data_IF_747925692563
#
_entry.id   IF_747925692563
#
_cell.length_a   1.000
_cell.length_b   1.000
_cell.length_c   1.000
_cell.angle_alpha   90.00
_cell.angle_beta   90.00
_cell.angle_gamma   90.00
#
_symmetry.space_group_name_H-M   'P 1'
#
loop_
_entity.id
_entity.type
_entity.pdbx_description
1 polymer ?
#
# COMPACT_ATOMS: atom_id res chain seq x y z
N UNK A 1 -15.51 -57.57 64.68
CA UNK A 1 -16.57 -56.46 64.37
C UNK A 1 -16.24 -54.89 64.98
N UNK A 2 -15.07 -54.74 63.80
CA UNK A 2 -14.76 -53.14 63.67
C UNK A 2 -15.02 -52.59 62.94
N UNK A 3 -16.19 -51.49 63.18
CA UNK A 3 -16.12 -50.44 61.58
C UNK A 3 -15.04 -49.25 61.64
N UNK A 4 -14.40 -49.60 60.45
CA UNK A 4 -13.53 -48.55 59.72
C UNK A 4 -14.47 -47.34 59.06
N UNK A 5 -14.23 -46.32 59.96
CA UNK A 5 -14.64 -44.35 59.96
C UNK A 5 -13.59 -44.24 58.10
N UNK A 6 -14.81 -43.64 57.35
CA UNK A 6 -13.70 -43.04 56.33
C UNK A 6 -13.02 -41.64 56.48
N UNK A 7 -11.90 -41.57 56.63
CA UNK A 7 -10.85 -40.52 56.80
C UNK A 7 -11.75 -39.56 56.22
N UNK A 8 -12.35 -38.24 56.58
CA UNK A 8 -12.43 -36.46 55.88
C UNK A 8 -11.12 -36.28 55.20
N UNK A 9 -11.25 -35.83 54.06
CA UNK A 9 -10.93 -35.71 53.00
C UNK A 9 -10.50 -33.85 53.44
N UNK A 10 -9.35 -33.15 53.94
CA UNK A 10 -9.54 -32.09 54.09
C UNK A 10 -10.09 -31.24 52.67
N UNK A 11 -10.69 -29.91 52.48
CA UNK A 11 -11.01 -29.04 51.77
C UNK A 11 -10.10 -28.41 51.73
N UNK A 12 -9.45 -28.38 50.88
CA UNK A 12 -8.64 -26.91 49.89
C UNK A 12 -9.17 -25.69 50.42
N UNK A 13 -8.53 -25.18 50.70
CA UNK A 13 -9.29 -23.60 50.87
C UNK A 13 -9.12 -22.69 49.55
N UNK A 14 -10.18 -22.28 49.17
CA UNK A 14 -10.12 -21.78 47.92
C UNK A 14 -9.14 -20.53 47.73
N UNK A 15 -8.05 -20.42 46.92
CA UNK A 15 -7.33 -19.38 46.94
C UNK A 15 -5.41 -19.54 47.49
N UNK A 16 -5.20 -20.94 48.01
CA UNK A 16 -4.11 -20.89 48.63
C UNK A 16 -3.00 -20.97 47.03
N UNK A 17 -2.10 -19.79 47.06
CA UNK A 17 -1.19 -20.05 45.92
C UNK A 17 0.06 -20.28 46.66
N UNK A 18 0.51 -20.54 48.10
CA UNK A 18 1.45 -20.47 48.17
C UNK A 18 1.76 -21.72 49.09
N UNK A 19 2.58 -22.77 49.19
CA UNK A 19 2.56 -23.97 50.42
C UNK A 19 4.10 -24.49 50.65
N UNK A 20 4.35 -24.69 52.37
CA UNK A 20 5.16 -25.04 52.48
C UNK A 20 5.94 -26.69 51.95
N UNK A 21 7.23 -26.78 51.46
CA UNK A 21 7.72 -27.64 50.82
C UNK A 21 8.21 -29.09 52.32
N UNK A 22 8.54 -28.73 52.98
CA UNK A 22 8.78 -29.42 54.33
C UNK A 22 7.22 -30.41 54.89
N UNK A 23 5.90 -29.40 55.44
CA UNK A 23 4.77 -30.44 55.86
C UNK A 23 3.38 -29.90 55.15
N UNK A 24 3.61 -29.26 53.94
CA UNK A 24 2.72 -28.98 53.08
C UNK A 24 1.60 -28.28 53.49
N UNK A 25 2.04 -27.09 54.25
CA UNK A 25 0.90 -25.99 54.73
C UNK A 25 0.88 -25.26 53.82
N UNK A 26 -0.59 -24.89 53.31
CA UNK A 26 -1.15 -24.13 52.32
C UNK A 26 -1.04 -22.78 53.01
N UNK A 27 -0.59 -21.73 52.22
CA UNK A 27 -1.02 -20.20 52.95
C UNK A 27 -1.64 -19.29 51.20
N UNK A 28 -2.05 -18.43 51.67
CA UNK A 28 -2.79 -16.99 50.54
C UNK A 28 -1.92 -15.83 50.29
N UNK A 29 -0.42 -16.48 50.72
CA UNK A 29 0.49 -14.96 50.52
C UNK A 29 1.87 -16.09 50.93
N UNK A 30 2.83 -15.64 50.82
CA UNK A 30 4.07 -15.75 51.12
C UNK A 30 4.21 -15.39 52.68
N UNK A 31 5.15 -16.45 53.24
CA UNK A 31 5.51 -16.35 54.60
C UNK A 31 6.76 -16.47 54.32
N UNK A 32 7.50 -15.53 55.48
CA UNK A 32 9.33 -16.17 55.61
C UNK A 32 9.51 -17.56 56.28
N UNK A 33 8.50 -17.60 57.46
CA UNK A 33 8.64 -18.85 58.14
C UNK A 33 7.16 -19.47 57.95
N UNK A 34 7.20 -20.93 57.99
CA UNK A 34 5.72 -22.05 57.88
C UNK A 34 4.92 -21.90 59.05
N UNK A 35 3.87 -21.27 59.50
CA UNK A 35 3.29 -21.14 60.56
C UNK A 35 3.09 -22.31 61.55
N UNK A 36 3.24 -23.48 60.67
CA UNK A 36 2.74 -24.99 61.08
C UNK A 36 4.18 -25.39 61.63
N UNK A 37 4.79 -25.65 61.02
CA UNK A 37 6.57 -26.52 61.16
C UNK A 37 7.70 -25.68 61.26
N UNK A 38 6.97 -24.15 61.61
CA UNK A 38 7.85 -23.40 62.12
C UNK A 38 9.86 -23.35 61.16
N UNK A 39 9.64 -24.04 59.68
CA UNK A 39 10.79 -23.99 59.05
C UNK A 39 10.55 -22.46 58.26
N UNK A 40 11.53 -22.33 58.23
CA UNK A 40 12.34 -20.56 57.75
C UNK A 40 12.15 -20.87 55.75
N UNK A 41 11.80 -19.90 55.27
CA UNK A 41 12.30 -19.94 53.65
C UNK A 41 11.64 -21.42 52.79
N UNK A 42 10.87 -21.81 53.35
CA UNK A 42 10.27 -23.37 52.77
C UNK A 42 8.39 -22.87 52.13
N UNK A 43 8.55 -21.55 52.14
CA UNK A 43 6.99 -21.82 51.72
C UNK A 43 7.30 -21.05 50.01
N UNK A 44 6.78 -21.63 49.23
CA UNK A 44 7.03 -21.39 47.53
C UNK A 44 5.56 -21.61 47.00
N UNK A 45 5.81 -20.13 46.01
CA UNK A 45 4.50 -20.41 45.14
C UNK A 45 3.91 -21.50 44.58
N UNK A 46 3.20 -22.40 44.81
CA UNK A 46 2.30 -23.20 44.23
C UNK A 46 1.91 -22.71 42.48
N UNK A 47 2.15 -22.91 41.46
CA UNK A 47 2.24 -22.95 39.98
C UNK A 47 0.44 -23.08 40.10
N UNK A 48 0.04 -22.17 40.19
CA UNK A 48 -1.53 -22.42 39.79
C UNK A 48 -1.79 -22.62 38.26
N UNK A 49 -1.63 -24.35 38.09
CA UNK A 49 -2.30 -24.96 37.08
C UNK A 49 -3.46 -24.49 36.26
N UNK A 50 -3.44 -23.73 35.47
CA UNK A 50 -4.31 -23.00 35.03
C UNK A 50 -5.57 -24.57 34.21
N UNK A 51 -6.71 -24.54 34.64
CA UNK A 51 -7.02 -26.13 34.48
C UNK A 51 -6.80 -25.50 32.88
N UNK A 52 -7.00 -26.74 31.93
CA UNK A 52 -6.84 -26.45 30.42
C UNK A 52 -7.99 -25.66 30.12
N UNK A 53 -7.90 -24.97 29.20
CA UNK A 53 -8.57 -23.97 28.66
C UNK A 53 -10.16 -24.94 28.43
N UNK A 54 -11.45 -24.56 28.90
CA UNK A 54 -12.54 -25.51 28.70
C UNK A 54 -11.95 -25.92 26.95
N UNK A 55 -12.33 -26.72 26.74
CA UNK A 55 -12.01 -27.67 24.97
C UNK A 55 -13.74 -26.72 24.94
N UNK A 56 -13.67 -26.76 24.15
CA UNK A 56 -15.15 -26.07 23.40
C UNK A 56 -15.39 -27.61 22.86
N UNK A 57 -16.82 -27.98 23.43
CA UNK A 57 -17.43 -28.99 22.76
C UNK A 57 -17.36 -28.99 21.15
N UNK A 58 -17.58 -30.44 20.40
CA UNK A 58 -17.25 -30.26 19.15
C UNK A 58 -18.31 -30.22 18.62
N UNK A 59 -19.16 -29.08 17.70
CA UNK A 59 -20.27 -28.93 17.32
C UNK A 59 -20.01 -29.67 15.83
N UNK A 60 -21.87 -29.73 15.58
CA UNK A 60 -21.92 -29.98 14.51
C UNK A 60 -21.42 -28.94 13.17
N UNK A 61 -20.47 -29.15 12.23
CA UNK A 61 -20.44 -28.41 11.23
C UNK A 61 -21.62 -28.30 10.30
N UNK A 62 -21.48 -26.79 10.28
CA UNK A 62 -22.66 -25.93 9.19
C UNK A 62 -22.64 -27.06 7.48
N UNK A 63 -21.00 -26.89 7.03
CA UNK A 63 -21.15 -27.66 5.72
C UNK A 63 -20.29 -28.19 6.02
N UNK A 64 -20.37 -29.97 5.42
CA UNK A 64 -19.14 -30.94 5.82
C UNK A 64 -17.79 -30.17 5.01
N UNK A 65 -16.47 -31.45 5.02
CA UNK A 65 -15.01 -30.61 4.56
C UNK A 65 -15.29 -31.41 3.17
N UNK A 66 -14.39 -30.70 2.72
CA UNK A 66 -14.21 -31.61 1.21
C UNK A 66 -13.20 -31.76 0.76
N UNK A 67 -13.00 -32.59 -0.58
CA UNK A 67 -11.55 -32.62 -0.61
C UNK A 67 -11.23 -31.17 -1.54
N UNK A 68 -9.65 -30.75 -1.38
CA UNK A 68 -9.63 -29.26 -2.32
C UNK A 68 -9.64 -29.91 -3.76
N UNK A 69 -9.83 -30.54 -4.31
CA UNK A 69 -9.82 -31.37 -5.29
C UNK A 69 -11.00 -31.25 -6.09
N UNK A 70 -11.91 -31.18 -5.15
CA UNK A 70 -13.92 -31.19 -5.19
C UNK A 70 -14.08 -30.00 -5.37
N UNK A 71 -13.18 -28.88 -4.86
CA UNK A 71 -14.01 -27.61 -4.53
C UNK A 71 -14.25 -26.75 -6.21
N UNK A 72 -14.86 -26.35 -6.62
CA UNK A 72 -15.13 -25.93 -7.77
C UNK A 72 -14.80 -24.78 -8.53
N UNK A 73 -13.86 -24.03 -9.04
CA UNK A 73 -13.16 -22.89 -8.75
C UNK A 73 -13.80 -21.93 -9.67
N UNK A 74 -15.22 -22.09 -9.96
CA UNK A 74 -16.27 -21.19 -11.17
C UNK A 74 -16.63 -20.16 -10.27
N UNK A 75 -16.90 -20.49 -9.01
CA UNK A 75 -17.27 -19.17 -8.09
C UNK A 75 -16.01 -18.54 -7.28
N UNK A 76 -14.91 -18.33 -7.71
CA UNK A 76 -13.53 -17.61 -7.57
C UNK A 76 -12.86 -17.06 -8.70
N UNK A 77 -13.77 -16.63 -10.30
CA UNK A 77 -13.04 -16.23 -11.18
C UNK A 77 -13.77 -14.80 -11.19
N UNK A 78 -12.60 -14.32 -11.38
CA UNK A 78 -12.57 -12.56 -10.95
C UNK A 78 -13.62 -11.56 -12.11
N UNK A 79 -14.25 -10.77 -11.67
CA UNK A 79 -15.17 -10.09 -13.05
C UNK A 79 -14.66 -8.48 -12.84
N UNK A 80 -14.10 -8.41 -13.96
CA UNK A 80 -13.82 -6.77 -14.51
C UNK A 80 -14.65 -5.94 -13.89
N UNK A 81 -14.30 -4.53 -13.30
CA UNK A 81 -14.75 -3.75 -12.73
C UNK A 81 -15.15 -2.51 -13.71
N UNK A 82 -14.72 -2.98 -14.94
CA UNK A 82 -14.96 -2.13 -15.78
C UNK A 82 -13.80 -0.79 -15.86
N UNK A 83 -13.03 -0.34 -14.81
CA UNK A 83 -11.86 0.53 -15.19
C UNK A 83 -10.90 -0.36 -14.98
N UNK A 84 -10.09 -0.24 -16.02
CA UNK A 84 -8.73 -1.14 -16.44
C UNK A 84 -7.84 -0.94 -15.29
N UNK A 85 -7.00 0.39 -14.78
CA UNK A 85 -6.60 0.24 -13.81
C UNK A 85 -6.62 -0.14 -12.54
N UNK A 86 -7.81 -0.09 -12.58
CA UNK A 86 -8.64 -0.70 -10.94
C UNK A 86 -8.43 -2.18 -11.22
N UNK A 87 -8.64 -2.82 -12.30
CA UNK A 87 -8.76 -4.14 -12.69
C UNK A 87 -7.04 -4.56 -12.69
N UNK A 88 -6.60 -3.94 -12.79
CA UNK A 88 -4.77 -4.47 -13.03
C UNK A 88 -4.42 -4.84 -11.55
N UNK A 89 -4.92 -3.81 -10.53
CA UNK A 89 -4.38 -3.55 -9.34
C UNK A 89 -4.72 -4.74 -8.73
N UNK A 90 -6.45 -5.27 -9.02
CA UNK A 90 -7.02 -6.30 -8.52
C UNK A 90 -6.39 -7.77 -8.85
N UNK A 91 -5.44 -7.82 -10.06
CA UNK A 91 -5.85 -9.09 -10.26
C UNK A 91 -6.65 -9.45 -11.17
N UNK A 92 -7.23 -8.90 -12.09
CA UNK A 92 -8.20 -8.80 -13.22
C UNK A 92 -9.68 -8.56 -12.73
N UNK A 93 -10.11 -8.38 -11.50
CA UNK A 93 -11.28 -7.51 -11.28
C UNK A 93 -11.75 -8.08 -9.78
N UNK A 94 -12.89 -7.92 -9.17
CA UNK A 94 -13.47 -9.10 -8.42
C UNK A 94 -13.95 -10.26 -7.91
N UNK A 95 -13.22 -10.48 -7.18
CA UNK A 95 -13.94 -12.65 -6.96
C UNK A 95 -15.41 -12.21 -5.80
N UNK A 96 -15.86 -13.40 -6.22
CA UNK A 96 -17.31 -13.06 -5.36
C UNK A 96 -16.84 -13.44 -3.84
N UNK A 97 -17.52 -12.46 -3.02
CA UNK A 97 -17.17 -12.85 -1.80
C UNK A 97 -16.27 -11.91 -1.01
N UNK A 98 -15.25 -11.42 -2.29
CA UNK A 98 -14.00 -10.16 -1.81
C UNK A 98 -14.28 -9.06 -1.12
N UNK A 99 -13.58 -8.88 -0.01
CA UNK A 99 -13.91 -7.42 1.18
C UNK A 99 -12.11 -6.83 0.24
N UNK A 100 -12.38 -5.50 -0.17
CA UNK A 100 -11.68 -4.49 -0.55
C UNK A 100 -11.55 -3.44 0.37
N UNK A 101 -10.51 -3.25 0.78
CA UNK A 101 -10.72 -1.87 1.40
C UNK A 101 -10.01 -0.95 0.66
N UNK A 102 -10.18 0.36 0.09
CA UNK A 102 -9.52 1.42 -0.11
C UNK A 102 -9.26 2.26 0.52
N UNK A 103 -8.53 2.61 1.34
CA UNK A 103 -7.74 3.66 2.46
C UNK A 103 -7.09 4.39 1.19
N UNK A 104 -7.16 5.79 2.10
CA UNK A 104 -6.11 7.32 1.11
C UNK A 104 -6.93 8.13 2.31
N UNK A 105 -5.67 9.47 1.79
CA UNK A 105 -6.13 10.48 2.84
C UNK A 105 -7.35 11.15 2.05
N UNK A 106 -8.26 12.31 3.45
CA UNK A 106 -9.55 13.00 2.33
C UNK A 106 -9.31 13.53 1.49
N UNK A 107 -10.54 13.81 0.81
CA UNK A 107 -10.38 14.78 -0.77
C UNK A 107 -9.18 14.03 -1.99
N UNK A 108 -8.60 13.08 -1.58
CA UNK A 108 -7.87 12.02 -2.57
C UNK A 108 -8.65 12.12 -4.09
N UNK A 109 -10.06 11.23 -3.99
CA UNK A 109 -10.83 11.33 -5.08
C UNK A 109 -11.23 9.84 -4.92
N UNK A 110 -11.25 9.07 -3.76
CA UNK A 110 -11.78 7.48 -3.84
C UNK A 110 -13.05 7.52 -3.74
N UNK A 111 -14.25 8.28 -3.04
CA UNK A 111 -15.71 8.46 -3.50
C UNK A 111 -15.94 8.57 -5.34
N UNK A 112 -14.90 9.54 -5.66
CA UNK A 112 -15.33 9.57 -7.00
C UNK A 112 -14.97 8.47 -7.61
N UNK A 113 -13.90 7.50 -7.26
CA UNK A 113 -13.45 6.61 -8.51
C UNK A 113 -14.44 5.43 -8.00
N UNK A 114 -14.88 5.50 -7.02
CA UNK A 114 -15.63 3.73 -6.32
C UNK A 114 -17.32 4.29 -7.12
N UNK A 115 -17.52 5.64 -7.26
CA UNK A 115 -18.52 6.04 -8.37
C UNK A 115 -18.47 5.53 -9.38
N UNK A 116 -17.75 5.86 -10.17
CA UNK A 116 -17.47 5.40 -11.35
C UNK A 116 -17.29 3.52 -11.59
N UNK A 117 -16.84 3.04 -10.78
CA UNK A 117 -17.12 1.78 -10.53
C UNK A 117 -17.99 1.19 -10.54
N UNK A 118 -18.87 1.67 -9.41
CA UNK A 118 -20.16 1.81 -8.98
C UNK A 118 -21.01 1.49 -10.40
N UNK A 119 -21.01 2.46 -11.43
CA UNK A 119 -21.70 2.99 -12.36
C UNK A 119 -21.61 1.91 -13.22
N UNK A 120 -20.23 1.45 -13.66
CA UNK A 120 -19.37 -0.01 -14.68
C UNK A 120 -20.06 -0.85 -14.36
N UNK A 121 -20.15 -1.44 -13.28
CA UNK A 121 -21.03 -2.81 -12.50
C UNK A 121 -22.17 -2.75 -12.94
N UNK A 122 -22.73 -1.74 -12.37
CA UNK A 122 -24.24 -1.52 -13.02
C UNK A 122 -24.97 -1.53 -14.10
N UNK A 123 -23.90 -1.12 -14.84
CA UNK A 123 -24.36 -1.17 -16.60
C UNK A 123 -23.82 -2.36 -17.16
N UNK A 124 -23.03 -3.18 -17.00
CA UNK A 124 -22.21 -5.09 -17.12
C UNK A 124 -23.16 -5.71 -16.05
N UNK A 125 -23.00 -5.77 -15.25
CA UNK A 125 -23.58 -6.79 -14.09
C UNK A 125 -24.48 -6.85 -13.31
N UNK A 126 -25.86 -5.85 -13.42
CA UNK A 126 -27.11 -5.67 -12.78
C UNK A 126 -26.70 -4.74 -11.28
N UNK A 127 -27.97 -4.69 -10.29
CA UNK A 127 -27.62 -4.07 -9.17
C UNK A 127 -26.64 -3.63 -8.58
N UNK A 128 -26.25 -2.70 -7.71
CA UNK A 128 -24.90 -2.20 -7.09
C UNK A 128 -25.82 -1.36 -6.14
N UNK A 129 -25.39 -1.37 -5.08
CA UNK A 129 -26.07 -0.56 -3.78
C UNK A 129 -24.56 0.46 -3.28
N UNK A 130 -24.59 1.58 -3.02
CA UNK A 130 -23.63 2.24 -2.66
C UNK A 130 -24.39 3.00 -1.38
N UNK A 131 -24.03 2.45 -0.38
CA UNK A 131 -23.84 3.09 0.61
C UNK A 131 -23.31 4.24 1.69
N UNK A 132 -23.98 5.38 2.08
CA UNK A 132 -22.96 5.88 2.39
C UNK A 132 -23.81 7.01 3.78
N UNK A 133 -22.70 7.01 4.83
CA UNK A 133 -22.69 7.99 5.76
C UNK A 133 -22.46 9.32 6.20
N UNK A 134 -21.34 9.67 5.26
CA UNK A 134 -20.71 10.66 4.87
C UNK A 134 -21.61 12.02 4.45
N UNK A 135 -22.02 11.90 2.97
CA UNK A 135 -23.12 12.36 2.15
C UNK A 135 -24.28 11.94 2.10
N UNK A 136 -24.96 13.36 2.27
CA UNK A 136 -26.39 12.82 1.60
C UNK A 136 -26.74 12.83 0.27
N UNK A 137 -27.82 11.93 0.32
CA UNK A 137 -28.30 11.63 -1.34
C UNK A 137 -27.83 12.73 -2.14
N UNK A 138 -28.80 13.69 -2.20
CA UNK A 138 -28.52 15.13 -2.77
C UNK A 138 -27.17 15.27 -3.31
N UNK A 139 -26.24 15.16 -2.77
CA UNK A 139 -24.76 15.40 -2.73
C UNK A 139 -23.85 14.54 -3.51
N UNK A 140 -24.13 12.86 -3.20
CA UNK A 140 -23.62 11.73 -4.27
C UNK A 140 -24.53 12.18 -5.59
N UNK A 141 -25.60 12.12 -5.77
CA UNK A 141 -26.42 12.23 -7.11
C UNK A 141 -26.08 13.53 -7.66
N UNK A 142 -25.25 14.59 -7.20
CA UNK A 142 -24.41 15.99 -7.67
C UNK A 142 -23.62 15.09 -8.61
N UNK A 143 -22.34 14.57 -7.43
CA UNK A 143 -21.52 14.11 -8.28
C UNK A 143 -21.90 13.23 -9.17
N UNK A 144 -22.22 12.28 -9.32
CA UNK A 144 -22.45 10.95 -10.07
C UNK A 144 -23.79 12.04 -11.34
N UNK A 145 -23.83 12.69 -11.63
CA UNK A 145 -24.17 13.48 -12.33
C UNK A 145 -23.20 14.38 -12.92
N UNK A 146 -22.24 14.82 -12.24
CA UNK A 146 -21.31 15.72 -12.85
C UNK A 146 -20.20 14.78 -13.70
N UNK A 147 -20.25 13.19 -13.14
CA UNK A 147 -18.99 12.29 -13.29
C UNK A 147 -19.51 11.27 -14.43
N UNK A 148 -20.96 11.76 -14.79
CA UNK A 148 -21.55 10.71 -16.16
C UNK A 148 -22.08 9.36 -15.30
N UNK A 149 -21.79 9.38 -14.05
CA UNK A 149 -22.22 7.67 -13.49
C UNK A 149 -23.95 7.81 -13.02
N UNK A 150 -24.49 8.33 -13.70
CA UNK A 150 -25.89 8.11 -12.63
C UNK A 150 -26.42 6.85 -14.23
N UNK A 151 -27.36 5.93 -13.41
CA UNK A 151 -27.43 4.92 -14.22
C UNK A 151 -28.24 3.89 -13.54
N UNK A 152 -29.67 3.11 -14.35
CA UNK A 152 -30.37 2.75 -13.90
C UNK A 152 -30.59 1.41 -12.72
N UNK A 153 -28.90 0.91 -12.64
CA UNK A 153 -28.77 -0.21 -11.71
C UNK A 153 -28.02 0.42 -10.68
N UNK A 154 -27.75 1.58 -10.19
CA UNK A 154 -27.07 2.30 -9.38
C UNK A 154 -27.81 2.54 -8.34
N UNK A 155 -27.91 1.63 -7.24
CA UNK A 155 -29.04 2.42 -6.04
C UNK A 155 -27.98 2.85 -5.40
N UNK A 156 -28.65 3.85 -4.06
CA UNK A 156 -28.03 4.87 -3.16
C UNK A 156 -29.05 4.74 -1.96
N UNK A 157 -28.14 4.56 -0.88
CA UNK A 157 -28.48 4.09 0.64
C UNK A 157 -27.60 5.44 1.42
N UNK A 158 -28.66 6.58 1.90
CA UNK A 158 -27.44 7.41 2.93
C UNK A 158 -28.17 6.70 3.97
N UNK A 159 -27.33 6.15 4.44
CA UNK A 159 -27.17 5.23 5.84
C UNK A 159 -26.25 5.04 6.48
N UNK A 160 -26.26 5.23 8.20
CA UNK A 160 -25.38 5.00 8.92
C UNK A 160 -25.29 3.71 9.80
N UNK A 161 -26.74 3.26 9.80
CA UNK A 161 -27.21 2.00 10.72
C UNK A 161 -26.76 0.61 9.65
N UNK A 162 -25.62 -0.50 10.22
CA UNK A 162 -25.31 -1.38 9.90
C UNK A 162 -26.53 -2.39 9.33
N UNK A 163 -27.61 -2.67 10.34
CA UNK A 163 -28.82 -3.42 9.52
C UNK A 163 -29.60 -2.86 8.88
N UNK A 164 -29.78 -1.75 8.81
CA UNK A 164 -30.65 -0.82 7.81
C UNK A 164 -30.08 -1.02 6.25
N UNK A 165 -28.35 -1.20 6.44
CA UNK A 165 -27.66 -1.69 5.44
C UNK A 165 -27.47 -2.89 4.78
N UNK A 166 -27.99 -3.89 5.83
CA UNK A 166 -28.27 -5.01 5.58
C UNK A 166 -29.60 -5.58 4.79
N UNK A 167 -30.66 -4.25 5.37
CA UNK A 167 -31.88 -4.83 4.99
C UNK A 167 -31.86 -4.05 3.20
N UNK A 168 -31.70 -3.47 2.95
CA UNK A 168 -31.62 -3.06 1.91
C UNK A 168 -30.70 -4.37 0.37
N UNK A 169 -29.34 -4.69 1.21
CA UNK A 169 -28.98 -5.61 0.15
C UNK A 169 -29.70 -6.79 0.08
N UNK A 170 -30.94 -7.12 1.19
CA UNK A 170 -31.29 -8.09 1.17
C UNK A 170 -32.88 -7.82 0.27
N UNK A 171 -33.39 -6.61 0.39
CA UNK A 171 -34.38 -6.54 -0.84
C UNK A 171 -33.59 -6.55 -2.20
N UNK A 172 -32.21 -5.46 -2.33
CA UNK A 172 -31.99 -5.37 -3.92
C UNK A 172 -31.54 -6.73 -4.81
N UNK A 173 -30.24 -7.39 -3.49
CA UNK A 173 -29.49 -8.39 -3.74
C UNK A 173 -28.66 -8.49 -5.22
N UNK A 174 -27.68 -6.66 -4.75
CA UNK A 174 -26.82 -6.31 -4.85
C UNK A 174 -25.57 -7.48 -5.75
N UNK A 175 -24.84 -6.62 -6.88
CA UNK A 175 -23.88 -7.50 -7.41
C UNK A 175 -22.65 -6.86 -6.97
N UNK A 176 -22.38 -5.93 -6.01
CA UNK A 176 -21.48 -5.17 -5.63
C UNK A 176 -22.04 -4.16 -4.61
N UNK A 177 -21.61 -3.70 -3.57
CA UNK A 177 -22.24 -3.14 -2.26
C UNK A 177 -20.41 -2.41 -2.30
N UNK A 178 -21.04 -0.87 -2.12
CA UNK A 178 -20.02 -0.30 -1.79
C UNK A 178 -20.37 0.44 -0.59
N UNK A 179 -19.55 0.80 0.64
CA UNK A 179 -19.65 1.08 1.54
C UNK A 179 -18.86 2.23 2.25
N UNK A 180 -19.18 3.75 1.87
CA UNK A 180 -18.81 4.99 1.85
C UNK A 180 -19.12 6.31 3.29
N UNK A 181 -17.60 6.53 4.23
CA UNK A 181 -17.04 4.67 4.86
C UNK A 181 -17.40 4.37 5.56
N UNK A 182 -16.56 3.15 5.99
CA UNK A 182 -16.41 2.35 6.96
C UNK A 182 -16.42 2.93 8.55
N UNK A 183 -15.53 3.98 8.32
CA UNK A 183 -15.97 5.21 9.65
C UNK A 183 -17.57 5.43 9.81
N UNK A 184 -17.87 5.53 9.40
CA UNK A 184 -19.65 6.64 9.70
C UNK A 184 -20.74 5.50 9.69
N UNK A 185 -20.32 4.34 9.46
CA UNK A 185 -21.27 3.04 9.67
C UNK A 185 -21.33 2.58 10.95
N UNK A 186 -22.36 2.26 11.62
CA UNK A 186 -22.31 1.84 13.15
C UNK A 186 -23.13 0.56 13.16
N UNK A 187 -22.88 -0.33 14.25
CA UNK A 187 -24.13 -1.53 14.63
C UNK A 187 -24.55 -1.08 16.29
N UNK A 188 -25.83 -1.38 16.37
CA UNK A 188 -26.59 -0.94 18.02
C UNK A 188 -26.52 -2.08 18.40
N UNK A 189 -25.31 -3.84 18.06
CA UNK A 189 -25.15 -4.31 18.82
C UNK A 189 -23.95 -4.22 19.41
N UNK A 190 -23.41 -3.44 18.85
CA UNK A 190 -21.61 -3.27 19.75
C UNK A 190 -21.33 -1.49 20.08
N UNK A 191 -21.30 -1.60 21.77
CA UNK A 191 -21.07 -0.40 22.52
C UNK A 191 -19.78 0.69 21.29
N UNK A 192 -19.88 2.20 21.85
CA UNK A 192 -18.95 2.29 21.07
C UNK A 192 -19.54 3.41 20.28
N UNK A 193 -18.82 4.49 20.35
CA UNK A 193 -18.96 5.74 19.12
C UNK A 193 -18.44 5.65 17.72
N UNK A 194 -19.32 5.92 16.62
CA UNK A 194 -19.08 5.84 14.96
C UNK A 194 -18.20 6.25 15.23
N UNK A 195 -16.83 5.51 14.17
CA UNK A 195 -16.11 6.09 13.97
C UNK A 195 -15.19 5.45 14.71
N UNK A 196 -15.42 4.68 16.11
CA UNK A 196 -14.72 4.28 17.08
C UNK A 196 -13.84 3.12 16.74
N UNK A 197 -12.47 2.38 17.21
CA UNK A 197 -12.19 1.26 16.77
C UNK A 197 -12.96 0.34 16.48
N UNK A 198 -13.71 0.02 17.87
CA UNK A 198 -14.57 -1.10 18.32
C UNK A 198 -15.69 -1.17 17.43
N UNK A 199 -16.45 -0.37 17.07
CA UNK A 199 -17.65 0.10 15.97
C UNK A 199 -16.83 -0.53 14.70
N UNK A 200 -15.98 0.34 14.05
CA UNK A 200 -15.37 0.22 12.27
C UNK A 200 -15.11 -1.34 12.73
N UNK A 201 -14.42 -2.41 13.74
CA UNK A 201 -14.36 -3.07 13.71
C UNK A 201 -15.61 -4.11 13.50
N UNK A 202 -16.26 -4.32 14.49
CA UNK A 202 -17.60 -4.97 14.29
C UNK A 202 -18.33 -4.79 13.16
N UNK A 203 -18.47 -3.69 12.16
CA UNK A 203 -18.67 -3.06 11.21
C UNK A 203 -18.39 -4.43 10.06
N UNK A 204 -16.82 -3.80 10.05
CA UNK A 204 -16.14 -4.48 9.27
C UNK A 204 -16.13 -6.11 9.19
N UNK A 205 -16.18 -6.89 10.30
CA UNK A 205 -16.41 -8.33 10.92
C UNK A 205 -17.73 -8.75 9.95
N UNK A 206 -19.07 -7.89 9.89
CA UNK A 206 -20.18 -8.41 10.42
C UNK A 206 -20.73 -8.30 8.38
N UNK A 207 -19.53 -7.32 7.72
CA UNK A 207 -19.78 -7.07 6.46
C UNK A 207 -18.93 -7.87 5.62
N UNK A 208 -17.87 -8.33 6.39
CA UNK A 208 -16.74 -10.11 5.57
C UNK A 208 -17.91 -10.55 5.76
N UNK A 209 -18.00 -10.97 6.93
CA UNK A 209 -19.22 -12.57 6.95
C UNK A 209 -20.10 -12.57 6.12
N UNK A 210 -20.80 -11.22 5.88
CA UNK A 210 -21.71 -11.53 4.91
C UNK A 210 -21.25 -11.33 3.37
N UNK A 211 -20.11 -10.51 3.08
CA UNK A 211 -19.97 -10.92 1.93
C UNK A 211 -19.15 -12.09 1.60
N UNK A 212 -18.93 -12.90 2.38
CA UNK A 212 -18.79 -14.75 2.41
C UNK A 212 -20.04 -15.54 2.20
N UNK A 213 -20.68 -15.35 2.53
CA UNK A 213 -21.87 -16.31 2.45
C UNK A 213 -22.80 -15.80 1.51
N UNK A 214 -22.76 -14.72 1.07
CA UNK A 214 -23.24 -14.11 -0.13
C UNK A 214 -22.88 -14.30 -1.17
N UNK A 215 -21.13 -14.54 -1.51
CA UNK A 215 -20.95 -14.33 -2.72
C UNK A 215 -20.99 -12.48 -2.78
N UNK A 216 -21.23 -11.87 -2.25
CA UNK A 216 -21.64 -10.71 -2.38
C UNK A 216 -20.32 -9.74 -2.62
N UNK A 217 -19.14 -9.14 -3.62
CA UNK A 217 -18.29 -8.41 -3.16
C UNK A 217 -18.66 -7.25 -2.90
N UNK A 218 -17.74 -6.85 -1.57
CA UNK A 218 -17.54 -5.70 -0.80
C UNK A 218 -16.86 -4.49 -0.72
N UNK A 219 -16.73 -2.94 -1.61
CA UNK A 219 -15.34 -1.87 -1.40
C UNK A 219 -15.88 -1.05 0.02
N UNK A 220 -14.86 -1.17 0.87
CA UNK A 220 -15.24 -0.16 2.20
C UNK A 220 -14.09 1.03 1.98
N UNK A 221 -14.79 2.26 1.58
CA UNK A 221 -13.56 3.00 2.24
C UNK A 221 -13.25 3.38 3.48
N UNK A 222 -11.88 3.60 3.66
CA UNK A 222 -11.17 3.77 4.58
C UNK A 222 -10.37 5.59 4.66
N UNK A 223 -10.63 6.32 6.16
CA UNK A 223 -9.89 7.58 6.09
C UNK A 223 -8.48 7.00 6.10
N UNK A 224 -7.73 7.63 6.17
CA UNK A 224 -6.36 7.55 6.76
C UNK A 224 -5.79 8.85 7.67
N UNK A 225 -6.11 8.73 8.32
CA UNK A 225 -5.51 10.58 9.82
C UNK A 225 -4.34 10.22 10.05
N UNK A 226 -3.43 11.96 9.83
CA UNK A 226 -2.30 11.74 9.57
C UNK A 226 -2.06 11.39 11.47
N UNK A 227 -2.80 11.34 12.63
CA UNK A 227 -2.48 11.36 13.84
C UNK A 227 -2.57 10.07 14.37
N UNK A 228 -3.08 9.04 13.49
CA UNK A 228 -3.78 7.21 13.83
C UNK A 228 -4.86 7.11 15.38
N UNK A 229 -5.49 8.78 15.48
CA UNK A 229 -6.44 8.72 16.54
C UNK A 229 -8.16 8.18 16.21
N UNK A 230 -8.10 8.16 14.77
CA UNK A 230 -9.76 7.16 14.56
C UNK A 230 -8.90 5.79 13.63
N UNK A 231 -9.64 4.81 14.14
CA UNK A 231 -9.54 3.61 13.71
C UNK A 231 -8.48 3.14 12.13
N UNK A 232 -7.91 3.32 11.78
CA UNK A 232 -6.64 3.85 10.64
C UNK A 232 -7.12 2.37 9.75
N UNK A 233 -6.59 2.47 8.60
CA UNK A 233 -6.63 1.21 8.10
C UNK A 233 -5.92 0.16 8.27
N UNK A 234 -4.85 0.07 9.45
CA UNK A 234 -4.06 -1.26 9.87
C UNK A 234 -4.68 -2.00 11.25
N UNK A 235 -6.29 -1.29 11.45
CA UNK A 235 -6.93 -2.25 12.33
C UNK A 235 -7.77 -2.76 11.47
N UNK A 236 -8.28 -2.77 10.17
CA UNK A 236 -8.94 -3.37 9.26
C UNK A 236 -8.14 -4.39 8.36
N UNK A 237 -6.73 -4.07 8.01
CA UNK A 237 -5.38 -4.97 7.18
C UNK A 237 -5.75 -6.18 7.23
N UNK A 238 -6.48 -7.19 8.59
CA UNK A 238 -6.20 -8.10 8.76
C UNK A 238 -7.32 -8.91 8.50
N UNK A 239 -8.58 -7.91 8.43
CA UNK A 239 -10.32 -8.33 8.58
C UNK A 239 -10.66 -8.59 7.20
N UNK A 240 -9.91 -7.64 5.70
CA UNK A 240 -10.40 -7.82 4.89
C UNK A 240 -8.96 -8.70 3.88
N UNK A 241 -9.43 -9.14 2.52
CA UNK A 241 -8.80 -9.75 1.61
C UNK A 241 -8.12 -8.78 0.78
N UNK A 242 -8.13 -7.77 0.63
CA UNK A 242 -7.63 -7.06 -0.27
C UNK A 242 -7.17 -5.64 0.38
N UNK A 243 -6.74 -4.62 0.29
CA UNK A 243 -6.07 -3.69 0.57
C UNK A 243 -5.23 -2.67 -0.80
N UNK A 244 -5.89 -1.81 -0.86
CA UNK A 244 -5.69 -1.04 -1.68
C UNK A 244 -5.73 0.57 -0.93
N UNK A 245 -4.43 1.43 -1.53
CA UNK A 245 -3.86 2.89 -0.64
C UNK A 245 -4.21 3.59 -2.26
N UNK A 246 -5.02 4.50 -1.81
CA UNK A 246 -5.04 5.45 -2.97
C UNK A 246 -4.52 7.06 -2.37
N UNK A 247 -3.02 7.21 -3.05
CA UNK A 247 -2.62 8.35 -3.36
C UNK A 247 -2.36 9.36 -4.00
N UNK A 248 -2.02 10.67 -4.06
CA UNK A 248 -2.40 11.28 -4.51
C UNK A 248 -1.53 13.12 -4.16
N UNK A 249 -0.40 13.64 -4.57
CA UNK A 249 -0.62 15.56 -4.29
C UNK A 249 -1.71 16.08 -4.87
N UNK A 250 -1.86 17.26 -4.02
CA UNK A 250 -2.51 17.95 -3.97
C UNK A 250 -2.38 19.43 -5.02
N UNK A 251 -1.23 19.27 -5.28
CA UNK A 251 -0.88 19.89 -6.85
C UNK A 251 -0.52 19.35 -7.98
N UNK A 252 -1.14 18.21 -7.96
CA UNK A 252 -0.97 17.28 -9.16
C UNK A 252 -2.58 16.93 -9.67
N UNK A 253 -2.58 16.50 -10.65
CA UNK A 253 -4.40 15.63 -11.22
C UNK A 253 -3.94 14.42 -11.47
N UNK A 254 -2.74 13.39 -11.27
CA UNK A 254 -2.46 12.45 -11.11
C UNK A 254 -2.20 11.64 -9.70
N UNK A 255 -3.04 10.45 -9.90
CA UNK A 255 -4.03 9.55 -8.70
C UNK A 255 -3.08 8.34 -9.04
N UNK A 256 -2.74 7.78 -7.74
CA UNK A 256 -2.07 6.46 -7.81
C UNK A 256 -3.15 5.17 -6.91
N UNK A 257 -3.37 4.12 -7.23
CA UNK A 257 -3.82 2.76 -6.43
C UNK A 257 -2.84 1.81 -6.36
N UNK A 258 -2.05 1.81 -4.82
CA UNK A 258 -1.26 0.74 -5.01
C UNK A 258 -2.16 -0.56 -3.94
N UNK A 259 -1.57 -1.65 -4.33
CA UNK A 259 -2.18 -2.63 -3.75
C UNK A 259 -0.94 -2.91 -2.95
N UNK A 260 -1.27 -3.48 -1.46
CA UNK A 260 -0.61 -3.48 -0.17
C UNK A 260 -0.95 -4.85 -0.28
N UNK A 261 -2.05 -5.16 0.06
CA UNK A 261 -2.64 -6.96 -0.50
C UNK A 261 -3.39 -7.07 -0.65
N UNK A 262 -3.11 -7.98 -1.06
CA UNK A 262 -4.41 -9.32 -2.65
C UNK A 262 -3.43 -10.92 -2.22
N UNK A 263 -4.75 -11.11 -1.95
CA UNK A 263 -4.99 -12.68 -1.63
C UNK A 263 -5.45 -13.43 -2.57
N UNK A 264 -5.80 -12.54 -3.70
CA UNK A 264 -6.30 -13.14 -5.23
C UNK A 264 -5.82 -12.87 -6.37
N UNK A 265 -4.35 -12.17 -6.17
CA UNK A 265 -3.39 -11.32 -6.78
C UNK A 265 -1.97 -10.73 -6.77
N UNK A 266 -1.56 -10.11 -7.35
CA UNK A 266 -0.36 -9.31 -6.88
C UNK A 266 -0.35 -8.63 -5.95
N UNK A 267 0.76 -8.21 -4.79
CA UNK A 267 -0.08 -6.88 -4.11
C UNK A 267 1.20 -5.60 -4.13
N UNK A 268 1.33 -6.05 -4.91
CA UNK A 268 3.01 -4.82 -5.48
C UNK A 268 2.33 -4.11 -6.83
N UNK A 269 1.06 -4.05 -7.42
CA UNK A 269 0.75 -3.54 -8.70
C UNK A 269 0.06 -2.06 -8.70
N UNK A 270 0.52 -1.41 -9.36
CA UNK A 270 -0.19 0.38 -9.07
C UNK A 270 -1.09 0.24 -10.75
N UNK A 271 -2.05 0.78 -10.63
CA UNK A 271 -2.84 1.72 -11.53
C UNK A 271 -2.71 3.36 -11.12
N UNK A 272 -2.71 3.59 -12.36
CA UNK A 272 -2.45 5.22 -12.27
C UNK A 272 -3.60 5.76 -12.81
N UNK A 273 -3.97 6.86 -12.53
CA UNK A 273 -5.58 7.60 -12.77
C UNK A 273 -5.33 9.40 -12.70
N UNK A 274 -5.63 10.10 -13.56
CA UNK A 274 -5.74 11.10 -13.86
C UNK A 274 -7.52 11.70 -13.20
N UNK A 275 -6.96 12.53 -12.44
CA UNK A 275 -8.48 13.51 -11.77
C UNK A 275 -8.57 14.85 -12.71
N UNK A 276 -9.75 14.82 -12.98
CA UNK A 276 -10.22 15.79 -13.97
C UNK A 276 -11.63 16.56 -13.14
N UNK A 277 -12.56 17.23 -14.45
CA UNK A 277 -13.48 17.87 -13.64
C UNK A 277 -14.64 17.07 -13.81
N UNK A 278 -14.72 16.51 -14.95
CA UNK A 278 -15.42 15.56 -15.18
C UNK A 278 -15.21 13.71 -14.48
N UNK A 279 -14.40 13.74 -13.41
CA UNK A 279 -14.20 13.04 -13.41
C UNK A 279 -12.83 11.90 -12.69
N UNK A 280 -12.70 11.04 -12.83
CA UNK A 280 -11.61 10.28 -12.56
C UNK A 280 -10.90 9.50 -14.02
N UNK A 281 -9.94 9.52 -14.33
CA UNK A 281 -9.83 8.49 -15.75
C UNK A 281 -8.85 7.78 -15.41
N UNK A 282 -8.73 6.34 -15.96
CA UNK A 282 -7.77 5.55 -16.11
C UNK A 282 -6.50 5.82 -17.19
N UNK A 283 -4.92 5.63 -16.34
CA UNK A 283 -4.19 6.35 -17.62
C UNK A 283 -3.37 5.28 -17.95
N UNK A 284 -3.50 4.29 -19.03
CA UNK A 284 -2.54 3.40 -19.11
C UNK A 284 -1.47 3.71 -19.43
N UNK A 285 -0.81 4.44 -19.85
CA UNK A 285 0.84 5.48 -20.31
C UNK A 285 0.84 6.40 -19.02
N UNK A 286 0.99 6.64 -17.94
CA UNK A 286 1.69 7.34 -17.46
C UNK A 286 2.72 8.14 -17.59
N UNK A 287 3.39 7.36 -18.59
CA UNK A 287 4.90 8.44 -18.38
C UNK A 287 4.98 9.47 -18.94
N UNK A 288 3.88 9.92 -19.95
CA UNK A 288 3.18 10.96 -20.81
C UNK A 288 3.74 12.30 -19.49
N UNK A 289 3.06 11.72 -18.78
CA UNK A 289 2.72 13.08 -17.46
C UNK A 289 4.00 13.30 -16.85
N UNK A 290 5.18 12.32 -16.78
CA UNK A 290 5.92 12.27 -15.60
C UNK A 290 7.41 13.11 -16.69
N UNK A 291 7.24 13.39 -18.10
CA UNK A 291 8.06 13.21 -18.70
C UNK A 291 7.84 15.08 -19.35
N UNK A 292 8.86 15.84 -19.31
CA UNK A 292 8.27 17.49 -19.68
C UNK A 292 7.79 16.92 -21.41
N UNK A 293 6.31 17.62 -22.12
CA UNK A 293 6.56 17.56 -23.59
C UNK A 293 7.18 17.52 -24.11
N UNK A 294 7.30 16.47 -25.03
CA UNK A 294 8.39 16.15 -26.21
C UNK A 294 9.83 16.06 -25.51
N UNK A 295 10.36 15.47 -24.13
CA UNK A 295 11.76 15.36 -24.00
C UNK A 295 11.86 13.88 -25.45
N UNK A 296 11.17 13.32 -25.92
CA UNK A 296 12.08 12.87 -27.34
C UNK A 296 12.09 13.52 -28.38
N UNK A 297 11.63 14.90 -28.71
CA UNK A 297 11.00 15.77 -29.35
C UNK A 297 11.78 17.38 -29.15
N UNK A 298 12.50 17.43 -28.04
CA UNK A 298 13.37 18.67 -27.80
C UNK A 298 14.31 18.33 -27.68
N UNK A 299 15.04 19.38 -28.87
CA UNK A 299 16.51 19.41 -28.09
C UNK A 299 16.92 19.18 -26.38
N UNK A 300 18.28 18.21 -26.26
CA UNK A 300 18.97 18.18 -25.40
C UNK A 300 18.69 19.30 -24.49
N UNK A 301 18.48 19.43 -23.18
CA UNK A 301 19.16 20.05 -22.16
C UNK A 301 19.72 20.09 -21.22
N UNK A 302 20.38 20.95 -21.13
CA UNK A 302 21.69 20.85 -19.76
C UNK A 302 20.75 20.78 -18.24
N UNK A 303 21.68 19.72 -17.39
CA UNK A 303 20.64 19.71 -16.19
C UNK A 303 19.52 18.47 -15.85
N UNK A 304 19.75 18.12 -17.34
CA UNK A 304 18.69 16.80 -17.71
C UNK A 304 18.81 15.17 -17.64
N UNK A 305 17.93 14.56 -17.20
CA UNK A 305 18.30 13.00 -17.16
C UNK A 305 16.71 12.17 -17.65
N UNK A 306 16.82 11.53 -17.75
CA UNK A 306 15.26 10.50 -18.03
C UNK A 306 15.92 9.37 -17.42
N UNK A 307 15.09 8.61 -16.40
CA UNK A 307 15.50 7.45 -15.60
C UNK A 307 14.21 6.75 -15.99
N UNK A 308 13.99 5.11 -15.73
CA UNK A 308 12.89 4.64 -15.58
C UNK A 308 13.03 4.03 -13.96
N UNK A 309 11.69 4.37 -12.91
CA UNK A 309 11.62 4.00 -11.65
C UNK A 309 10.35 2.89 -12.30
N UNK A 310 10.41 2.11 -10.53
CA UNK A 310 9.89 1.21 -10.56
C UNK A 310 8.51 1.29 -9.32
N UNK A 311 7.14 1.30 -9.31
CA UNK A 311 6.24 1.55 -8.69
C UNK A 311 5.44 -0.14 -8.67
N UNK A 312 6.34 -0.47 -7.45
CA UNK A 312 5.31 -1.82 -7.66
C UNK A 312 6.10 -3.36 -8.86
N UNK A 313 5.24 -3.23 -9.52
CA UNK A 313 5.58 -4.07 -10.99
C UNK A 313 5.66 -3.06 -11.99
N UNK A 314 5.51 -2.11 -11.88
CA UNK A 314 5.13 -0.88 -13.26
C UNK A 314 6.12 -0.35 -13.66
N UNK A 315 6.58 -0.49 -14.44
CA UNK A 315 8.13 0.61 -14.70
C UNK A 315 7.46 2.14 -15.07
N UNK A 316 7.47 3.24 -14.84
CA UNK A 316 7.45 4.75 -15.31
C UNK A 316 8.77 5.24 -16.10
N UNK A 317 8.87 6.08 -16.73
CA UNK A 317 9.59 7.11 -16.71
C UNK A 317 9.72 8.37 -16.08
N UNK A 318 10.51 8.95 -15.46
CA UNK A 318 10.40 9.98 -14.71
C UNK A 318 12.00 11.14 -15.62
N UNK A 319 11.71 12.29 -15.32
CA UNK A 319 12.63 13.52 -15.83
C UNK A 319 13.32 13.66 -14.16
N UNK A 320 14.66 13.49 -14.34
CA UNK A 320 15.38 14.01 -13.50
C UNK A 320 15.70 15.45 -13.73
N UNK A 321 15.18 16.75 -13.12
CA UNK A 321 15.95 18.00 -13.62
C UNK A 321 16.96 18.85 -12.26
N UNK A 322 18.32 19.03 -12.91
CA UNK A 322 19.00 19.77 -11.80
C UNK A 322 19.49 21.03 -12.45
N UNK A 323 19.63 22.19 -11.40
CA UNK A 323 20.20 23.39 -11.40
C UNK A 323 21.33 23.69 -10.71
N UNK A 324 22.57 23.79 -11.16
CA UNK A 324 23.82 24.08 -10.22
C UNK A 324 23.71 25.88 -10.51
N UNK A 325 23.77 26.51 -9.24
CA UNK A 325 23.99 28.11 -9.38
C UNK A 325 24.94 28.74 -8.55
N UNK A 326 25.29 29.89 -8.75
CA UNK A 326 26.05 30.41 -8.49
C UNK A 326 27.51 29.91 -8.20
N UNK A 327 28.88 30.74 -7.51
CA UNK A 327 29.89 30.66 -7.23
C UNK A 327 30.34 31.07 -6.12
N UNK A 328 31.36 30.44 -5.62
CA UNK A 328 31.79 30.86 -4.31
C UNK A 328 31.08 31.24 -3.19
N UNK A 329 29.75 30.40 -3.10
CA UNK A 329 28.91 30.43 -2.07
C UNK A 329 29.40 30.21 -0.64
N UNK A 330 29.63 30.46 0.49
CA UNK A 330 30.26 30.19 1.98
C UNK A 330 29.37 28.69 2.39
N UNK A 331 27.90 29.59 2.35
CA UNK A 331 27.18 27.88 2.53
C UNK A 331 26.01 27.78 1.80
N UNK A 332 26.07 27.06 0.80
CA UNK A 332 25.66 27.23 -0.53
C UNK A 332 24.16 25.76 -0.13
N UNK A 333 22.93 26.45 -0.95
CA UNK A 333 21.83 25.61 0.08
C UNK A 333 21.64 24.43 -1.34
N UNK A 334 21.10 23.67 -0.66
CA UNK A 334 20.98 22.12 -1.18
C UNK A 334 19.25 21.89 -1.48
N UNK A 335 18.74 22.30 -2.63
CA UNK A 335 16.89 21.99 -2.04
C UNK A 335 16.40 20.57 -2.96
N UNK A 336 15.98 19.68 -2.68
CA UNK A 336 15.46 18.68 -3.26
C UNK A 336 13.57 18.29 -3.16
N UNK A 337 13.33 18.58 -4.60
CA UNK A 337 11.79 17.68 -4.66
C UNK A 337 11.32 16.92 -5.36
N UNK A 338 10.80 15.96 -5.17
CA UNK A 338 10.19 14.92 -5.29
C UNK A 338 11.33 13.90 -5.54
N UNK A 339 11.94 13.96 -5.38
CA UNK A 339 13.17 12.59 -4.78
C UNK A 339 13.80 12.91 -3.28
N UNK A 340 14.19 12.01 -2.71
CA UNK A 340 15.00 11.53 -1.66
C UNK A 340 16.12 12.41 -1.39
N UNK A 341 16.14 13.00 -0.74
CA UNK A 341 17.17 14.17 -0.18
C UNK A 341 18.11 13.41 0.61
N UNK A 342 18.52 12.11 1.60
CA UNK A 342 19.50 11.56 1.82
C UNK A 342 20.46 11.40 0.53
N UNK A 343 19.34 10.67 -0.33
CA UNK A 343 20.65 9.89 -1.81
C UNK A 343 20.81 11.05 -2.42
N UNK A 344 20.14 12.05 -2.50
CA UNK A 344 20.59 13.32 -3.36
C UNK A 344 22.15 13.35 -2.93
N UNK A 345 22.21 14.07 -1.44
CA UNK A 345 23.15 14.09 -0.94
C UNK A 345 23.93 13.22 -0.69
N UNK A 346 23.99 12.08 -0.83
CA UNK A 346 25.08 11.14 -1.33
C UNK A 346 25.59 11.07 -2.24
N UNK A 347 24.72 11.44 -3.60
CA UNK A 347 25.23 11.31 -4.57
C UNK A 347 25.89 12.55 -5.27
N UNK A 348 25.87 13.84 -4.61
CA UNK A 348 26.52 14.81 -4.90
C UNK A 348 27.79 14.59 -3.81
N UNK A 349 28.08 14.08 -3.06
CA UNK A 349 29.04 13.79 -2.25
C UNK A 349 30.52 12.90 -2.92
N UNK A 350 29.55 11.89 -3.72
CA UNK A 350 30.10 11.03 -4.57
C UNK A 350 30.55 11.73 -5.55
N UNK A 351 29.57 11.86 -5.95
CA UNK A 351 30.21 13.18 -7.52
C UNK A 351 31.34 14.33 -6.96
N UNK A 352 31.58 14.85 -5.95
CA UNK A 352 32.62 15.97 -5.99
C UNK A 352 33.49 15.21 -5.69
N UNK A 353 33.43 13.49 -4.92
CA UNK A 353 34.72 13.37 -4.24
C UNK A 353 35.04 11.97 -5.32
N UNK A 354 34.66 11.49 -5.81
CA UNK A 354 35.22 10.79 -7.54
C UNK A 354 35.38 10.64 -8.40
N UNK A 355 33.94 12.03 -8.66
CA UNK A 355 34.04 12.33 -10.35
C UNK A 355 35.05 13.41 -10.73
N UNK A 356 35.21 14.50 -9.23
CA UNK A 356 36.00 15.55 -9.47
C UNK A 356 34.97 16.62 -9.86
N UNK A 357 33.46 16.26 -9.66
CA UNK A 357 32.42 17.67 -10.03
C UNK A 357 32.41 19.21 -9.04
N UNK A 358 33.09 19.75 -9.14
CA UNK A 358 32.91 20.79 -8.23
C UNK A 358 31.22 21.39 -7.90
N UNK A 359 31.13 21.25 -6.81
CA UNK A 359 29.79 21.23 -6.21
C UNK A 359 30.04 22.24 -4.54
N UNK A 360 30.95 22.09 -3.84
CA UNK A 360 31.60 22.66 -2.70
C UNK A 360 30.93 24.01 -2.12
N UNK A 361 30.63 25.16 -3.48
CA UNK A 361 30.57 26.31 -3.45
C UNK A 361 29.66 26.67 -4.65
N UNK A 362 28.99 25.92 -5.09
CA UNK A 362 27.77 26.04 -5.62
C UNK A 362 26.31 25.50 -4.67
N UNK A 363 25.11 26.15 -5.64
CA UNK A 363 23.70 26.24 -5.02
C UNK A 363 23.07 24.54 -5.95
N UNK A 364 22.80 23.35 -5.53
CA UNK A 364 22.64 22.55 -6.38
C UNK A 364 20.73 22.38 -5.84
N UNK A 365 19.88 22.40 -7.21
CA UNK A 365 18.71 22.23 -6.68
C UNK A 365 18.14 21.48 -7.82
N UNK A 366 17.34 19.95 -6.91
CA UNK A 366 16.97 18.49 -7.66
C UNK A 366 15.54 18.69 -7.85
N UNK A 367 14.49 18.24 -9.35
CA UNK A 367 13.67 18.06 -8.69
C UNK A 367 13.28 16.98 -10.00
N UNK A 368 12.39 16.16 -9.71
CA UNK A 368 11.42 15.71 -10.95
C UNK A 368 10.35 15.97 -11.33
N UNK A 369 9.71 15.89 -12.50
CA UNK A 369 8.76 16.57 -13.32
C UNK A 369 7.80 15.84 -13.06
N UNK A 370 6.51 16.28 -13.13
CA UNK A 370 5.17 16.07 -12.87
C UNK A 370 5.00 15.55 -11.33
N UNK A 371 5.19 15.95 -10.64
CA UNK A 371 5.17 15.52 -9.28
C UNK A 371 5.63 13.97 -8.93
N UNK A 372 6.40 13.66 -9.85
CA UNK A 372 6.66 12.14 -9.32
C UNK A 372 7.20 12.06 -7.49
N UNK A 373 7.32 11.33 -7.27
CA UNK A 373 7.88 10.61 -5.90
C UNK A 373 8.88 9.68 -5.83
N UNK A 374 10.47 9.57 -6.30
CA UNK A 374 11.40 9.03 -6.52
C UNK A 374 12.16 8.58 -5.45
N UNK A 375 12.70 7.54 -4.52
CA UNK A 375 13.00 7.00 -3.41
C UNK A 375 13.91 5.52 -3.61
N UNK A 376 13.47 5.58 -4.83
CA UNK A 376 14.46 4.26 -5.23
C UNK A 376 15.93 4.21 -5.75
N UNK A 377 16.88 3.56 -5.13
CA UNK A 377 18.01 3.79 -5.77
C UNK A 377 18.57 3.72 -7.25
N UNK A 378 17.81 2.92 -8.30
CA UNK A 378 17.73 3.55 -9.67
C UNK A 378 17.88 4.72 -10.16
N UNK A 379 17.07 5.74 -9.72
CA UNK A 379 17.78 7.09 -10.11
C UNK A 379 19.22 7.62 -9.59
N UNK A 380 19.70 7.44 -8.92
CA UNK A 380 21.12 7.74 -8.78
C UNK A 380 21.84 8.15 -9.42
N UNK A 381 22.20 7.30 -10.82
CA UNK A 381 23.29 7.75 -11.96
C UNK A 381 22.28 8.76 -12.86
N UNK A 382 20.83 8.94 -12.82
CA UNK A 382 20.67 9.81 -13.20
C UNK A 382 20.66 11.41 -12.57
N UNK A 383 19.96 11.06 -11.76
CA UNK A 383 20.61 12.51 -10.54
C UNK A 383 21.77 12.55 -11.02
N UNK A 384 23.02 12.12 -10.65
CA UNK A 384 24.74 12.43 -10.82
C UNK A 384 24.44 12.91 -12.43
N UNK A 385 23.94 12.22 -13.27
CA UNK A 385 24.26 12.90 -14.58
C UNK A 385 23.68 14.21 -15.18
N UNK A 386 22.29 14.71 -14.42
CA UNK A 386 21.72 15.42 -14.45
C UNK A 386 22.54 17.13 -13.51
N UNK A 387 23.08 16.81 -12.54
CA UNK A 387 23.60 17.38 -11.62
C UNK A 387 24.93 17.66 -12.52
N UNK A 388 26.10 16.64 -13.28
CA UNK A 388 26.84 17.36 -13.94
C UNK A 388 26.75 17.81 -15.19
N UNK A 389 25.84 17.48 -15.72
CA UNK A 389 25.31 18.06 -16.92
C UNK A 389 24.72 19.53 -16.63
N UNK A 390 24.14 19.80 -15.77
CA UNK A 390 24.24 20.98 -15.07
C UNK A 390 25.30 22.11 -15.13
N UNK A 391 26.18 21.89 -14.03
CA UNK A 391 27.64 22.47 -13.77
C UNK A 391 28.39 22.36 -14.66
N UNK A 392 28.39 21.01 -15.88
CA UNK A 392 29.19 21.81 -17.05
C UNK A 392 28.76 21.96 -18.37
N UNK A 393 27.14 22.71 -17.89
CA UNK A 393 26.30 23.15 -19.32
C UNK A 393 26.64 22.27 -20.40
N UNK A 394 26.39 21.19 -20.21
CA UNK A 394 26.39 20.26 -21.46
C UNK A 394 25.38 18.92 -21.61
N UNK A 395 24.53 18.76 -22.20
CA UNK A 395 23.23 18.09 -21.89
C UNK A 395 23.72 16.28 -22.63
N UNK A 396 22.86 15.83 -21.60
CA UNK A 396 23.00 14.26 -22.02
C UNK A 396 22.67 14.14 -23.82
N UNK A 397 22.98 13.09 -24.46
CA UNK A 397 22.45 12.34 -25.58
C UNK A 397 20.49 12.82 -26.01
N UNK A 398 20.16 13.19 -26.93
CA UNK A 398 18.73 12.97 -26.83
C UNK A 398 18.66 11.37 -26.80
N UNK A 399 17.47 10.76 -26.41
CA UNK A 399 16.70 9.19 -26.60
C UNK A 399 17.43 8.90 -25.80
N UNK A 400 17.75 8.91 -24.74
CA UNK A 400 18.93 8.22 -23.46
C UNK A 400 18.35 7.86 -22.17
N UNK A 401 17.99 7.04 -21.86
CA UNK A 401 17.51 6.54 -20.50
C UNK A 401 18.92 6.28 -19.51
N UNK A 402 18.89 6.42 -18.64
CA UNK A 402 20.14 6.53 -17.25
C UNK A 402 19.44 5.59 -16.25
N UNK A 403 19.67 4.39 -15.85
CA UNK A 403 19.59 3.80 -14.69
C UNK A 403 20.20 3.33 -13.87
N UNK A 404 20.92 3.31 -12.59
CA UNK A 404 21.67 2.81 -12.07
C UNK A 404 21.91 3.08 -10.27
N UNK A 405 21.84 2.60 -9.20
CA UNK A 405 22.28 2.60 -8.40
C UNK A 405 23.74 2.86 -8.11
N UNK A 406 23.84 4.35 -7.34
CA UNK A 406 25.61 4.84 -7.02
C UNK A 406 26.01 4.52 -5.43
N UNK A 407 27.58 3.70 -5.51
CA UNK A 407 27.77 3.27 -4.25
C UNK A 407 28.95 4.78 -4.08
N UNK A 408 29.03 4.66 -2.74
CA UNK A 408 29.93 5.30 -2.40
C UNK A 408 31.52 5.65 -2.41
N UNK A 409 31.98 4.49 -3.04
CA UNK A 409 33.24 4.07 -3.90
C UNK A 409 33.07 4.59 -5.51
N UNK A 410 32.11 5.12 -6.13
CA UNK A 410 31.86 5.55 -7.09
C UNK A 410 31.34 4.55 -8.19
N UNK A 411 31.37 3.13 -7.39
CA UNK A 411 30.79 1.99 -8.27
C UNK A 411 29.48 1.98 -8.65
N UNK A 412 29.27 1.37 -9.90
CA UNK A 412 27.79 1.74 -10.26
C UNK A 412 26.80 -0.26 -9.75
N UNK A 413 26.35 0.09 -9.31
CA UNK A 413 25.38 -1.18 -8.83
C UNK A 413 24.16 -1.95 -9.36
N UNK A 414 23.97 -2.88 -9.40
CA UNK A 414 22.66 -3.41 -10.57
C UNK A 414 21.68 -3.47 -9.94
N UNK A 415 20.95 -2.86 -10.03
CA UNK A 415 19.26 -2.88 -9.86
C UNK A 415 18.41 -3.77 -10.21
N UNK A 416 17.23 -4.23 -9.32
CA UNK A 416 16.19 -5.20 -9.39
C UNK A 416 15.38 -4.70 -11.16
N UNK A 417 15.32 -5.51 -11.97
CA UNK A 417 14.14 -5.51 -12.89
C UNK A 417 14.88 -4.29 -14.17
N UNK A 418 16.38 -4.53 -14.72
CA UNK A 418 16.94 -3.57 -15.52
C UNK A 418 16.19 -4.24 -16.58
N UNK A 419 16.14 -5.12 -16.72
CA UNK A 419 15.33 -5.77 -18.11
C UNK A 419 14.30 -4.78 -18.54
N UNK A 420 13.61 -5.09 -17.52
CA UNK A 420 11.83 -4.57 -17.57
C UNK A 420 11.75 -3.06 -17.57
N UNK A 421 12.87 -2.18 -17.30
CA UNK A 421 13.04 -0.76 -17.29
C UNK A 421 13.58 -0.66 -18.74
N UNK A 422 14.33 -1.37 -19.19
CA UNK A 422 14.72 -0.86 -20.67
C UNK A 422 13.69 -1.01 -21.84
N UNK A 423 13.26 -2.31 -21.53
CA UNK A 423 12.02 -2.59 -22.23
C UNK A 423 10.87 -1.59 -22.39
N UNK A 424 10.66 -0.62 -21.37
CA UNK A 424 9.62 -0.01 -21.06
C UNK A 424 9.89 1.25 -21.78
N UNK A 425 11.37 1.51 -21.49
CA UNK A 425 12.29 2.92 -22.61
C UNK A 425 12.05 2.81 -23.81
N UNK A 426 12.07 1.70 -24.57
CA UNK A 426 12.21 0.99 -25.63
C UNK A 426 10.49 0.91 -26.33
N UNK A 427 10.01 0.64 -25.59
CA UNK A 427 8.34 0.76 -25.98
C UNK A 427 7.74 2.04 -26.39
N UNK A 428 8.96 3.26 -25.78
CA UNK A 428 7.92 4.37 -25.61
C UNK A 428 9.05 5.30 -26.15
N UNK A 429 10.22 4.63 -27.27
CA UNK A 429 10.66 5.44 -28.33
C UNK A 429 12.26 5.68 -27.91
N UNK A 430 12.47 5.36 -26.88
CA UNK A 430 13.95 6.04 -26.21
C UNK A 430 14.64 4.81 -27.09
N UNK A 431 15.49 5.25 -27.38
CA UNK A 431 17.09 4.31 -28.80
C UNK A 431 17.93 4.18 -28.00
N UNK A 432 18.53 4.71 -26.64
CA UNK A 432 19.59 4.40 -25.70
C UNK A 432 19.33 4.20 -24.38
N UNK A 433 19.58 3.36 -24.04
CA UNK A 433 20.02 2.89 -22.42
C UNK A 433 21.19 2.92 -21.53
N UNK A 434 21.79 3.56 -20.66
CA UNK A 434 23.17 3.27 -20.06
C UNK A 434 22.76 2.57 -18.43
N UNK A 435 23.17 1.69 -18.37
CA UNK A 435 22.91 0.39 -17.53
C UNK A 435 23.88 -0.11 -16.69
N UNK A 436 23.82 -0.63 -15.32
CA UNK A 436 25.05 -1.32 -14.64
C UNK A 436 25.19 -2.43 -15.61
N UNK A 437 26.31 -2.49 -15.63
CA UNK A 437 27.58 -4.28 -15.97
C UNK A 437 27.00 -5.00 -15.06
N UNK A 438 27.01 -6.05 -15.79
CA UNK A 438 26.75 -6.89 -14.60
C UNK A 438 26.83 -8.61 -15.31
N UNK A 439 26.77 -9.87 -14.36
CA UNK A 439 27.53 -11.11 -15.15
C UNK A 439 27.04 -11.26 -15.78
N UNK A 440 25.95 -11.29 -16.63
CA UNK A 440 25.35 -11.60 -17.61
C UNK A 440 25.18 -10.32 -18.42
N UNK A 441 25.39 -10.35 -19.69
CA UNK A 441 24.72 -9.45 -20.75
C UNK A 441 22.93 -9.07 -20.40
N UNK A 442 22.64 -7.70 -20.94
CA UNK A 442 21.31 -7.83 -21.33
C UNK A 442 20.57 -8.53 -21.99
N UNK A 443 19.41 -8.99 -22.51
CA UNK A 443 18.78 -9.33 -23.72
C UNK A 443 18.73 -8.10 -24.89
N UNK A 444 18.84 -8.53 -26.01
CA UNK A 444 19.16 -7.41 -26.71
C UNK A 444 17.57 -7.25 -27.17
N UNK A 445 17.30 -6.13 -26.86
CA UNK A 445 16.41 -5.40 -26.97
C UNK A 445 16.28 -4.89 -28.68
N UNK A 446 15.25 -4.62 -29.30
CA UNK A 446 14.97 -4.38 -30.49
C UNK A 446 14.68 -2.78 -30.47
N UNK A 447 16.03 -2.20 -31.52
CA UNK A 447 15.65 -0.52 -31.29
C UNK A 447 16.54 -0.14 -30.29
N UNK A 448 16.78 -1.07 -29.07
CA UNK A 448 17.52 0.24 -28.43
C UNK A 448 19.30 -0.62 -28.09
N UNK A 449 19.84 0.27 -27.98
CA UNK A 449 21.67 0.42 -28.09
C UNK A 449 21.92 0.76 -26.44
N UNK A 450 22.12 -0.69 -25.89
CA UNK A 450 22.28 -0.80 -23.91
C UNK A 450 23.97 -0.35 -24.50
N UNK A 451 24.27 0.53 -23.61
CA UNK A 451 25.65 0.82 -22.34
C UNK A 451 25.80 0.03 -21.35
N UNK A 452 26.45 -0.41 -20.84
CA UNK A 452 27.09 -0.91 -19.82
C UNK A 452 28.16 -0.08 -19.43
N UNK A 453 27.80 0.06 -17.57
CA UNK A 453 28.93 1.02 -16.83
C UNK A 453 29.05 0.42 -15.31
N UNK A 454 30.79 0.34 -15.33
CA UNK A 454 30.63 -0.15 -14.00
C UNK A 454 30.81 0.87 -12.89
N UNK A 455 30.96 1.96 -12.99
CA UNK A 455 31.59 3.17 -12.49
C UNK A 455 31.18 4.45 -12.60
N UNK A 456 31.36 5.57 -11.97
CA UNK A 456 30.49 6.61 -12.03
C UNK A 456 31.66 7.30 -13.53
N UNK A 457 32.80 7.75 -13.34
CA UNK A 457 33.88 7.75 -14.47
C UNK A 457 33.66 7.94 -15.71
N UNK A 458 32.88 6.23 -16.04
CA UNK A 458 32.75 5.97 -17.40
C UNK A 458 31.19 6.63 -18.19
N UNK A 459 30.40 6.91 -17.03
CA UNK A 459 29.39 7.67 -17.67
C UNK A 459 29.26 9.33 -17.89
N UNK A 460 30.69 10.04 -17.19
CA UNK A 460 30.72 11.76 -17.59
C UNK A 460 31.34 11.43 -19.18
N UNK A 461 32.25 10.99 -19.64
CA UNK A 461 32.34 10.93 -21.41
C UNK A 461 30.76 11.42 -21.83
N UNK A 462 29.64 11.08 -21.32
CA UNK A 462 28.40 11.35 -22.32
C UNK A 462 27.80 13.02 -22.07
N UNK A 463 28.67 13.30 -21.21
CA UNK A 463 28.19 14.93 -21.19
C UNK A 463 29.64 15.67 -22.20
N UNK A 464 29.20 15.28 -23.52
CA UNK A 464 30.02 16.01 -24.50
C UNK A 464 29.71 18.01 -25.13
N UNK A 465 30.59 18.45 -24.38
CA UNK A 465 30.04 20.39 -24.68
C UNK A 465 30.78 19.97 -26.21
#
# INVERSE_FOLDING_TARGET
MEGTSPRKGSRRPAGATHRCGECGHEAMKWLGQCPRCKSWGTIEETATVRAPARTVAAGAPATPARRIGDVELDSAVSRPTGVPELDRVLGGGLVPGVVVLLAGEPGAGKSTLLLEVAARVAQSDGAVLYATGEESAGQVKLRATRTGAVCDGLYLAAESDLGSIIGHIDALKPKLLVVDSVQTVSSAEVDGSPGGVTQVRAVTVALTALAKERGLPVILVGHVTKDGSVAGPRVLEHLVDVVLHFEGDRHSTLRMVRGIKNRYGPADEVGCFELRDDGIHGVTDPSGLFLADSSLRRAPVAGTAITVAVEGKRPLLAEVQALVAGKDIPSPRRAVSGLDSARVSMVLAVLQRRAGIRLHDAEVYTATVGGMRMSEPAADLAIALAVASAQKDAPLPGGLVVIGEIGLTGEIRRIAGVERRVAEAARLGFQAALVPSGPHPLPKIKGMRVMEVSHLGEALPLLKG
#
